data_IF_316275552136
#
_entry.id   IF_316275552136
#
_cell.length_a   1.000
_cell.length_b   1.000
_cell.length_c   1.000
_cell.angle_alpha   90.00
_cell.angle_beta   90.00
_cell.angle_gamma   90.00
#
_symmetry.space_group_name_H-M   'P 1'
#
loop_
_entity.id
_entity.type
_entity.pdbx_description
1 polymer ?
#
# COMPACT_ATOMS: atom_id res chain seq x y z
N UNK A 1 22.08 -16.65 2.50
CA UNK A 1 21.23 -17.36 3.30
C UNK A 1 22.20 -18.14 4.12
N UNK A 2 21.78 -17.81 5.63
CA UNK A 2 22.93 -18.90 6.63
C UNK A 2 22.47 -19.84 7.08
N UNK A 3 22.59 -20.96 7.44
CA UNK A 3 22.28 -22.36 7.60
C UNK A 3 21.39 -22.35 9.09
N UNK A 4 21.18 -21.42 9.87
CA UNK A 4 20.28 -21.39 10.87
C UNK A 4 18.94 -20.60 10.38
N UNK A 5 19.09 -19.96 8.93
CA UNK A 5 18.09 -19.28 8.54
C UNK A 5 16.98 -20.50 7.34
N UNK A 6 17.48 -21.39 7.39
CA UNK A 6 16.83 -22.55 6.49
C UNK A 6 16.02 -23.42 7.66
N UNK A 7 16.58 -23.71 8.62
CA UNK A 7 16.05 -24.13 10.00
C UNK A 7 15.00 -23.90 10.45
N UNK A 8 14.63 -22.42 10.22
CA UNK A 8 13.36 -21.43 10.50
C UNK A 8 12.04 -21.74 9.87
N UNK A 9 11.90 -21.42 8.67
CA UNK A 9 11.33 -22.14 7.86
C UNK A 9 10.85 -22.93 7.67
N UNK A 10 11.95 -24.38 7.76
CA UNK A 10 11.27 -25.32 7.58
C UNK A 10 10.55 -25.86 8.91
N UNK A 11 10.79 -25.01 10.36
CA UNK A 11 9.90 -25.44 11.75
C UNK A 11 8.66 -24.71 11.31
N UNK A 12 8.16 -23.59 10.66
CA UNK A 12 6.82 -22.92 10.00
C UNK A 12 6.37 -23.69 9.57
N UNK A 13 6.66 -24.62 8.08
CA UNK A 13 6.46 -25.82 7.14
C UNK A 13 6.16 -26.66 8.15
N UNK A 14 7.01 -27.11 8.89
CA UNK A 14 6.55 -28.35 9.88
C UNK A 14 5.00 -28.23 10.72
N UNK A 15 5.26 -27.08 11.18
CA UNK A 15 3.87 -26.93 12.21
C UNK A 15 2.85 -26.53 11.27
N UNK A 16 2.92 -26.10 10.58
CA UNK A 16 2.13 -26.12 9.46
C UNK A 16 1.27 -27.23 8.51
N UNK A 17 2.64 -28.01 8.58
CA UNK A 17 2.38 -29.62 7.80
C UNK A 17 1.84 -30.17 8.81
N UNK A 18 1.94 -29.99 10.52
CA UNK A 18 1.68 -31.09 11.32
C UNK A 18 0.10 -30.58 11.99
N UNK A 19 -0.42 -29.38 11.60
CA UNK A 19 -1.71 -28.94 11.65
C UNK A 19 -2.62 -29.66 10.31
N UNK A 20 -2.14 -29.99 9.42
CA UNK A 20 -2.88 -30.46 8.50
C UNK A 20 -3.24 -32.37 8.34
N UNK A 21 -2.07 -32.97 9.10
CA UNK A 21 -1.84 -34.28 9.41
C UNK A 21 -2.97 -34.38 10.40
N UNK A 22 -2.73 -33.78 11.44
CA UNK A 22 -3.86 -33.88 12.53
C UNK A 22 -5.57 -33.85 12.16
N UNK A 23 -5.80 -32.27 11.34
CA UNK A 23 -6.86 -32.16 11.36
C UNK A 23 -7.59 -32.58 9.99
N UNK A 24 -6.74 -33.10 9.21
CA UNK A 24 -7.05 -33.44 7.78
C UNK A 24 -6.04 -34.53 7.16
N UNK A 25 -6.50 -35.95 7.96
CA UNK A 25 -5.70 -36.72 8.13
C UNK A 25 -5.11 -37.91 6.89
N UNK A 26 -6.68 -37.95 5.90
CA UNK A 26 -6.37 -38.52 4.93
C UNK A 26 -5.99 -38.07 3.48
N UNK A 27 -6.65 -36.58 3.36
CA UNK A 27 -5.88 -36.06 2.15
C UNK A 27 -5.70 -34.46 2.06
N UNK A 28 -4.90 -33.80 2.93
CA UNK A 28 -4.64 -32.72 2.73
C UNK A 28 -4.30 -32.32 1.55
N UNK A 29 -3.51 -33.07 0.58
CA UNK A 29 -3.43 -32.87 -1.04
C UNK A 29 -2.62 -31.68 -0.70
N UNK A 30 -1.78 -31.28 0.02
CA UNK A 30 -1.28 -30.10 -0.01
C UNK A 30 0.58 -30.72 -0.86
N UNK A 31 0.16 -29.08 -2.03
CA UNK A 31 1.62 -29.55 -2.57
C UNK A 31 2.63 -28.96 -2.71
N UNK A 32 2.44 -27.76 -1.99
CA UNK A 32 3.59 -26.75 -1.47
C UNK A 32 3.38 -25.78 -0.63
N UNK A 33 4.04 -25.49 0.24
CA UNK A 33 4.41 -23.71 1.32
C UNK A 33 5.03 -23.20 0.69
N UNK A 34 4.50 -22.11 0.18
CA UNK A 34 5.70 -20.91 -0.16
C UNK A 34 5.68 -19.25 1.03
N UNK A 35 5.98 -18.43 0.77
CA UNK A 35 5.92 -17.12 1.74
C UNK A 35 5.64 -16.24 0.61
N UNK A 36 4.75 -15.29 0.86
CA UNK A 36 4.75 -14.73 -0.16
C UNK A 36 4.73 -13.16 0.50
N UNK A 37 5.39 -12.43 0.32
CA UNK A 37 4.75 -11.30 1.03
C UNK A 37 4.64 -11.58 2.26
N UNK A 38 3.67 -10.81 3.16
CA UNK A 38 3.27 -10.80 4.04
C UNK A 38 2.55 -11.92 4.58
N UNK A 39 2.73 -13.04 3.60
CA UNK A 39 1.63 -13.90 3.65
C UNK A 39 2.08 -15.31 3.58
N UNK A 40 1.53 -16.79 4.02
CA UNK A 40 2.11 -17.28 3.78
C UNK A 40 0.97 -18.75 3.07
N UNK A 41 1.26 -18.94 1.90
CA UNK A 41 0.72 -19.48 0.34
C UNK A 41 0.47 -20.63 0.79
N UNK A 42 -0.45 -21.50 0.70
CA UNK A 42 -0.54 -23.38 0.99
C UNK A 42 -1.46 -23.70 -0.35
N UNK A 43 -0.28 -24.09 -1.02
CA UNK A 43 -0.97 -24.77 -2.14
C UNK A 43 -1.41 -26.44 -1.99
N UNK A 44 -2.85 -26.56 -2.78
CA UNK A 44 -3.70 -27.99 -1.92
C UNK A 44 -4.11 -28.28 -3.55
N UNK A 45 -4.12 -29.42 -3.63
CA UNK A 45 -4.58 -30.09 -4.88
C UNK A 45 -5.66 -31.14 -4.54
N UNK A 46 -6.17 -30.76 -3.02
CA UNK A 46 -7.34 -31.89 -3.04
C UNK A 46 -8.84 -30.22 -3.01
N UNK A 47 -9.75 -30.59 -3.68
CA UNK A 47 -10.94 -29.86 -3.59
C UNK A 47 -11.93 -29.36 -2.68
N UNK A 48 -11.69 -30.28 -1.64
CA UNK A 48 -12.43 -30.15 -0.54
C UNK A 48 -11.96 -29.42 -0.15
N UNK A 49 -10.14 -29.10 0.76
CA UNK A 49 -9.75 -28.25 1.66
C UNK A 49 -9.98 -27.18 0.88
N UNK A 50 -9.75 -26.69 -0.43
CA UNK A 50 -9.86 -25.42 -1.17
C UNK A 50 -11.42 -24.39 -1.45
N UNK A 51 -12.39 -26.15 -1.41
CA UNK A 51 -13.54 -25.49 -1.12
C UNK A 51 -13.68 -24.64 0.31
N UNK A 52 -13.23 -25.30 1.37
CA UNK A 52 -13.65 -25.05 2.56
C UNK A 52 -12.34 -24.12 3.14
N UNK A 53 -11.51 -23.34 1.89
CA UNK A 53 -10.12 -22.77 2.11
C UNK A 53 -10.19 -21.28 3.72
N UNK A 54 -11.44 -20.88 3.14
CA UNK A 54 -11.41 -19.82 4.02
C UNK A 54 -11.45 -20.07 5.61
N UNK A 55 -11.94 -20.99 5.69
CA UNK A 55 -12.31 -21.62 7.25
C UNK A 55 -11.25 -21.91 7.87
N UNK A 56 -10.44 -23.01 7.19
CA UNK A 56 -8.66 -23.14 7.16
C UNK A 56 -7.88 -22.11 7.57
N UNK A 57 -8.15 -21.27 6.54
CA UNK A 57 -7.14 -19.92 7.01
C UNK A 57 -7.59 -19.48 8.20
N UNK A 58 -8.61 -19.38 8.41
CA UNK A 58 -8.77 -18.66 10.05
C UNK A 58 -8.19 -19.34 11.19
N UNK A 59 -8.23 -21.15 10.99
CA UNK A 59 -8.02 -21.73 12.24
C UNK A 59 -6.46 -21.61 12.12
N UNK A 60 -6.11 -21.61 11.11
CA UNK A 60 -4.67 -21.68 10.83
C UNK A 60 -3.73 -20.34 11.11
N UNK A 61 -4.63 -18.96 10.85
CA UNK A 61 -4.12 -17.83 11.56
C UNK A 61 -4.35 -17.77 12.96
N UNK A 62 -5.47 -18.61 13.14
CA UNK A 62 -5.76 -18.53 14.96
C UNK A 62 -4.40 -19.72 15.78
N UNK A 63 -4.05 -20.61 15.03
CA UNK A 63 -3.05 -21.00 15.44
C UNK A 63 -1.71 -20.66 15.38
N UNK A 64 -0.96 -20.21 14.53
CA UNK A 64 0.31 -19.63 14.03
C UNK A 64 0.28 -18.39 14.01
N UNK A 65 -0.69 -17.56 14.32
CA UNK A 65 -0.91 -16.00 14.55
C UNK A 65 -0.08 -15.04 13.43
N UNK A 66 -0.02 -16.03 12.05
CA UNK A 66 0.91 -15.47 10.76
C UNK A 66 -0.47 -15.45 9.36
N UNK A 67 -1.02 -14.48 8.81
CA UNK A 67 -1.50 -14.67 7.75
C UNK A 67 -1.47 -15.75 6.78
N UNK A 68 -2.30 -16.47 6.24
CA UNK A 68 -2.46 -17.91 5.45
C UNK A 68 -3.35 -17.29 4.14
N UNK A 69 -3.11 -17.55 3.00
CA UNK A 69 -3.56 -17.88 1.93
C UNK A 69 -3.88 -19.08 1.58
N UNK A 70 -5.05 -19.86 1.15
CA UNK A 70 -4.73 -21.14 0.39
C UNK A 70 -5.53 -20.84 -0.51
N UNK A 71 -4.38 -21.53 -1.70
CA UNK A 71 -4.33 -21.64 -3.41
C UNK A 71 -4.18 -22.84 -3.69
N UNK A 72 -4.81 -22.84 -4.88
CA UNK A 72 -5.34 -23.94 -5.71
C UNK A 72 -3.68 -24.57 -6.24
N UNK A 73 -3.35 -26.05 -6.69
CA UNK A 73 -2.69 -26.61 -7.37
C UNK A 73 -2.72 -26.60 -9.21
N UNK A 74 -2.17 -26.34 -9.83
CA UNK A 74 -2.60 -26.42 -11.06
C UNK A 74 -3.47 -27.54 -11.60
N UNK A 75 -2.98 -28.99 -10.97
CA UNK A 75 -3.40 -29.88 -10.92
C UNK A 75 -5.65 -29.87 -11.09
N UNK A 76 -6.08 -29.07 -10.32
CA UNK A 76 -7.36 -28.73 -9.43
C UNK A 76 -8.22 -27.68 -10.66
N UNK A 77 -7.59 -26.73 -11.47
CA UNK A 77 -7.76 -25.52 -11.99
C UNK A 77 -8.52 -26.13 -13.33
N UNK A 78 -9.31 -25.50 -14.21
CA UNK A 78 -10.27 -25.77 -15.52
C UNK A 78 -9.63 -24.80 -15.99
N UNK A 79 -9.25 -24.90 -17.45
CA UNK A 79 -8.82 -24.20 -18.49
C UNK A 79 -9.50 -22.42 -18.73
N UNK A 80 -8.64 -21.32 -18.62
CA UNK A 80 -9.43 -20.21 -18.80
C UNK A 80 -10.48 -20.03 -19.74
N UNK A 81 -10.71 -20.35 -20.99
CA UNK A 81 -11.84 -20.82 -21.67
C UNK A 81 -12.79 -21.34 -20.48
N UNK A 82 -12.56 -22.47 -20.15
CA UNK A 82 -13.75 -22.96 -19.60
C UNK A 82 -14.01 -22.04 -18.01
N UNK A 83 -13.53 -21.56 -17.35
CA UNK A 83 -13.21 -20.47 -16.39
C UNK A 83 -14.51 -19.63 -16.93
N UNK A 84 -13.82 -19.01 -18.30
CA UNK A 84 -14.65 -17.60 -18.93
C UNK A 84 -15.84 -18.17 -19.36
N UNK A 85 -16.44 -19.27 -19.61
CA UNK A 85 -18.07 -19.52 -19.65
C UNK A 85 -18.61 -19.80 -18.72
N UNK A 86 -18.30 -20.22 -17.41
CA UNK A 86 -18.66 -20.59 -16.04
C UNK A 86 -19.07 -18.90 -15.61
N UNK A 87 -17.96 -17.99 -15.69
CA UNK A 87 -17.91 -17.21 -15.19
C UNK A 87 -18.90 -16.15 -15.57
N UNK A 88 -19.06 -16.24 -17.37
CA UNK A 88 -20.35 -15.21 -17.83
C UNK A 88 -22.09 -16.17 -17.55
N UNK A 89 -21.75 -17.12 -17.20
CA UNK A 89 -22.92 -18.03 -16.93
C UNK A 89 -23.68 -17.24 -15.29
N UNK A 90 -22.93 -17.15 -14.48
CA UNK A 90 -22.88 -16.38 -13.08
C UNK A 90 -22.79 -15.30 -12.84
N UNK A 91 -21.79 -14.63 -13.38
CA UNK A 91 -21.75 -13.30 -12.92
C UNK A 91 -21.86 -12.53 -14.19
N UNK A 92 -22.76 -11.65 -14.19
CA UNK A 92 -23.19 -10.75 -15.27
C UNK A 92 -22.54 -9.19 -15.71
N UNK A 93 -22.54 -8.70 -16.55
CA UNK A 93 -21.29 -6.95 -16.64
C UNK A 93 -19.73 -7.65 -16.75
N UNK A 94 -19.51 -8.70 -16.73
CA UNK A 94 -18.04 -8.97 -17.01
C UNK A 94 -17.39 -8.00 -18.02
N UNK A 95 -16.27 -6.74 -17.63
CA UNK A 95 -15.29 -6.12 -18.68
C UNK A 95 -14.41 -6.65 -19.06
N UNK A 96 -13.90 -7.44 -18.34
CA UNK A 96 -12.27 -8.04 -18.67
C UNK A 96 -12.04 -8.84 -17.61
N UNK A 97 -11.06 -10.01 -17.28
CA UNK A 97 -10.62 -11.19 -16.90
C UNK A 97 -8.94 -11.05 -17.29
N UNK A 98 -8.71 -10.84 -15.73
CA UNK A 98 -7.17 -11.47 -15.92
C UNK A 98 -6.67 -12.62 -14.88
N UNK A 99 -5.97 -13.12 -15.50
CA UNK A 99 -5.61 -14.15 -14.83
C UNK A 99 -3.94 -14.01 -14.38
N UNK A 100 -4.00 -14.44 -13.58
CA UNK A 100 -2.38 -15.15 -12.73
C UNK A 100 -2.22 -16.58 -12.78
N UNK A 101 -1.98 -17.39 -13.54
CA UNK A 101 -1.71 -18.66 -13.58
C UNK A 101 -1.00 -19.35 -12.57
N UNK A 102 0.14 -18.40 -11.80
CA UNK A 102 1.31 -18.66 -11.01
C UNK A 102 0.91 -19.17 -9.60
N UNK A 103 -0.14 -17.80 -9.24
CA UNK A 103 -1.06 -18.09 -8.00
C UNK A 103 -2.00 -18.50 -7.76
N UNK A 104 -2.58 -19.03 -9.03
CA UNK A 104 -4.15 -19.70 -9.14
C UNK A 104 -5.51 -18.63 -8.76
N UNK A 105 -5.14 -17.33 -9.51
CA UNK A 105 -6.36 -16.35 -8.82
C UNK A 105 -6.59 -15.73 -10.16
N UNK A 106 -7.69 -14.99 -10.49
CA UNK A 106 -8.35 -14.38 -11.53
C UNK A 106 -9.14 -13.06 -10.87
N UNK A 107 -8.91 -11.66 -11.46
CA UNK A 107 -9.79 -10.96 -11.25
C UNK A 107 -10.63 -10.91 -12.41
N UNK A 108 -11.86 -10.54 -11.45
CA UNK A 108 -13.35 -10.71 -12.58
C UNK A 108 -13.70 -9.15 -12.52
N UNK A 109 -12.89 -8.25 -13.54
CA UNK A 109 -13.32 -6.84 -13.39
C UNK A 109 -14.99 -6.82 -14.17
N UNK A 110 -15.89 -6.02 -13.31
CA UNK A 110 -17.54 -5.66 -13.63
C UNK A 110 -17.40 -3.92 -13.94
N UNK A 111 -18.47 -4.23 -14.77
CA UNK A 111 -18.58 -3.00 -15.60
C UNK A 111 -19.05 -1.84 -14.11
N UNK A 112 -19.20 -0.63 -14.08
CA UNK A 112 -19.34 0.27 -12.47
C UNK A 112 -21.09 0.76 -12.80
N UNK A 113 -21.61 -0.09 -13.19
CA UNK A 113 -22.98 0.05 -13.22
C UNK A 113 -23.62 -1.26 -12.68
N UNK A 114 -22.85 -2.45 -12.39
CA UNK A 114 -23.54 -3.29 -11.81
C UNK A 114 -22.95 -3.95 -10.75
N UNK A 115 -23.87 -4.32 -9.45
CA UNK A 115 -23.93 -4.63 -8.79
C UNK A 115 -23.00 -5.60 -8.53
N UNK A 116 -22.12 -5.82 -7.19
CA UNK A 116 -21.52 -6.48 -7.17
C UNK A 116 -21.55 -8.02 -6.81
N UNK A 117 -21.56 -9.32 -7.58
CA UNK A 117 -21.98 -10.51 -6.98
C UNK A 117 -21.93 -10.99 -6.01
N UNK A 118 -22.91 -11.53 -4.95
CA UNK A 118 -22.84 -12.58 -3.86
C UNK A 118 -21.45 -13.21 -3.59
N UNK A 119 -21.12 -13.04 -2.16
CA UNK A 119 -20.20 -14.05 -1.70
C UNK A 119 -20.48 -15.32 -2.15
N UNK A 120 -21.51 -15.95 -2.28
CA UNK A 120 -21.43 -17.52 -2.37
C UNK A 120 -21.62 -18.03 -4.30
N UNK A 121 -21.78 -17.19 -4.91
CA UNK A 121 -21.82 -17.03 -6.03
C UNK A 121 -20.24 -16.96 -6.37
N UNK A 122 -19.76 -16.10 -5.79
CA UNK A 122 -18.04 -15.88 -5.75
C UNK A 122 -17.42 -17.45 -5.36
N UNK A 123 -17.73 -17.64 -4.51
CA UNK A 123 -17.23 -18.99 -3.72
C UNK A 123 -17.83 -20.38 -4.49
N UNK A 124 -18.74 -20.59 -4.69
CA UNK A 124 -19.38 -21.30 -5.59
C UNK A 124 -18.55 -21.58 -6.94
N UNK A 125 -18.57 -20.18 -7.53
CA UNK A 125 -17.65 -20.45 -8.87
C UNK A 125 -16.26 -20.56 -8.78
N UNK A 126 -15.45 -20.19 -7.49
CA UNK A 126 -14.19 -20.62 -7.24
C UNK A 126 -14.07 -22.21 -6.68
N UNK A 127 -14.77 -22.94 -6.28
CA UNK A 127 -15.04 -24.51 -6.08
C UNK A 127 -15.35 -25.02 -7.54
N UNK A 128 -16.24 -24.36 -8.11
CA UNK A 128 -16.65 -25.39 -9.26
C UNK A 128 -14.94 -25.27 -10.55
N UNK A 129 -14.68 -24.03 -10.30
CA UNK A 129 -13.40 -23.89 -11.30
C UNK A 129 -11.99 -24.30 -10.94
N UNK A 130 -11.91 -23.96 -9.67
CA UNK A 130 -10.57 -24.57 -8.72
C UNK A 130 -9.58 -23.12 -9.03
N UNK A 131 -10.33 -22.30 -9.52
CA UNK A 131 -9.59 -20.18 -9.27
C UNK A 131 -10.29 -19.60 -7.97
N UNK A 132 -9.14 -18.98 -7.38
CA UNK A 132 -9.53 -18.16 -6.65
C UNK A 132 -9.76 -16.61 -7.54
N UNK A 133 -11.07 -16.93 -7.39
CA UNK A 133 -12.33 -15.59 -8.14
C UNK A 133 -12.13 -14.36 -6.81
N UNK A 134 -11.36 -13.25 -7.34
CA UNK A 134 -11.09 -11.75 -7.14
C UNK A 134 -12.47 -11.01 -8.10
N UNK A 135 -13.40 -10.07 -7.15
CA UNK A 135 -13.92 -9.29 -7.70
C UNK A 135 -13.82 -8.02 -7.86
N UNK A 136 -13.24 -6.82 -8.71
CA UNK A 136 -12.90 -5.58 -9.16
C UNK A 136 -14.28 -5.13 -9.73
N UNK A 137 -14.83 -3.72 -9.34
CA UNK A 137 -15.39 -3.17 -9.87
C UNK A 137 -15.13 -1.94 -10.57
N UNK A 138 -15.14 -1.46 -11.65
CA UNK A 138 -13.97 -0.21 -12.52
C UNK A 138 -14.66 0.60 -12.34
N UNK A 139 -14.11 1.67 -12.10
CA UNK A 139 -14.97 2.75 -12.06
C UNK A 139 -15.35 3.62 -12.92
N UNK A 140 -16.57 3.92 -13.06
CA UNK A 140 -17.17 4.77 -13.98
C UNK A 140 -16.12 5.65 -15.01
N UNK A 141 -15.02 6.73 -14.43
CA UNK A 141 -14.14 7.07 -14.98
C UNK A 141 -13.19 6.29 -14.99
N UNK A 142 -12.47 5.86 -16.40
CA UNK A 142 -11.74 5.31 -16.86
C UNK A 142 -10.41 6.20 -16.36
N UNK A 143 -9.48 5.58 -15.79
CA UNK A 143 -8.40 6.13 -15.08
C UNK A 143 -6.91 5.22 -15.85
N UNK A 144 -6.49 6.07 -16.40
CA UNK A 144 -5.27 5.31 -16.91
C UNK A 144 -4.21 5.23 -16.17
N UNK A 145 -4.08 5.59 -15.03
CA UNK A 145 -3.07 5.71 -14.52
C UNK A 145 -3.12 4.06 -13.51
N UNK A 146 -4.59 4.11 -13.07
CA UNK A 146 -4.83 2.55 -12.92
C UNK A 146 -4.22 1.63 -13.65
N UNK A 147 -4.94 1.46 -15.08
CA UNK A 147 -4.76 0.51 -16.42
C UNK A 147 -3.46 0.18 -16.00
N UNK A 148 -2.22 1.81 -16.22
CA UNK A 148 -0.31 1.64 -16.08
C UNK A 148 -0.18 0.61 -14.79
N UNK A 149 -0.92 1.08 -13.77
CA UNK A 149 -0.68 -0.01 -12.24
C UNK A 149 -0.68 -1.46 -12.74
N UNK A 150 -1.87 -1.50 -12.74
CA UNK A 150 -2.44 -3.53 -13.15
C UNK A 150 -1.53 -3.73 -14.28
N UNK A 151 -1.13 -3.27 -15.23
CA UNK A 151 -0.20 -3.38 -16.29
C UNK A 151 1.22 -3.89 -15.29
N UNK A 152 1.65 -3.03 -14.64
CA UNK A 152 3.11 -3.48 -13.62
C UNK A 152 2.47 -4.56 -12.86
N UNK A 153 1.36 -4.75 -12.07
CA UNK A 153 1.04 -5.86 -11.02
C UNK A 153 0.86 -7.14 -11.96
N UNK A 154 0.52 -7.24 -12.47
CA UNK A 154 -0.59 -8.19 -13.08
C UNK A 154 0.34 -8.84 -14.99
N UNK A 155 0.92 -7.75 -15.12
CA UNK A 155 1.85 -8.40 -16.99
C UNK A 155 3.33 -8.52 -16.51
N UNK A 156 3.56 -8.84 -15.19
CA UNK A 156 5.14 -9.21 -14.99
C UNK A 156 4.51 -10.31 -13.30
N UNK A 157 3.71 -11.14 -13.96
CA UNK A 157 3.79 -11.94 -12.94
C UNK A 157 4.89 -12.99 -12.08
N UNK A 158 5.98 -13.63 -13.10
CA UNK A 158 7.50 -14.10 -12.86
C UNK A 158 8.08 -13.14 -11.48
N UNK A 159 8.46 -11.79 -12.32
CA UNK A 159 8.98 -11.01 -11.43
C UNK A 159 8.53 -10.57 -10.08
N UNK A 160 6.66 -10.67 -10.01
CA UNK A 160 6.50 -10.06 -9.02
C UNK A 160 6.35 -11.24 -8.28
N UNK A 161 5.99 -12.47 -8.54
CA UNK A 161 5.86 -13.66 -7.44
C UNK A 161 7.46 -13.92 -6.83
N UNK A 162 8.62 -13.76 -7.97
CA UNK A 162 9.83 -13.57 -7.39
C UNK A 162 10.11 -12.75 -6.41
N UNK A 163 9.83 -11.64 -6.53
CA UNK A 163 9.88 -10.55 -5.74
C UNK A 163 9.23 -10.74 -4.38
N UNK A 164 7.85 -11.04 -3.85
CA UNK A 164 7.02 -11.73 -3.34
C UNK A 164 7.79 -13.00 -2.27
N UNK A 165 8.45 -13.80 -2.85
CA UNK A 165 9.05 -14.76 -2.10
C UNK A 165 10.39 -14.73 -1.71
N UNK A 166 10.95 -13.47 -1.61
CA UNK A 166 12.04 -13.00 -1.45
C UNK A 166 11.58 -11.78 -0.47
N UNK A 167 10.37 -11.48 -0.32
CA UNK A 167 10.38 -10.49 0.72
C UNK A 167 9.63 -11.25 1.95
N UNK A 168 8.92 -12.69 1.45
CA UNK A 168 8.24 -13.48 2.72
C UNK A 168 9.24 -14.68 3.00
N UNK A 169 10.75 -15.24 2.75
CA UNK A 169 11.74 -15.28 3.09
C UNK A 169 12.22 -14.57 4.53
N UNK A 170 12.49 -13.24 4.13
CA UNK A 170 12.81 -12.35 4.92
C UNK A 170 11.97 -11.93 6.37
N UNK A 171 10.53 -11.60 5.89
CA UNK A 171 9.49 -11.49 6.52
C UNK A 171 9.41 -12.59 7.71
N UNK A 172 9.48 -13.81 7.60
CA UNK A 172 8.86 -15.01 8.24
C UNK A 172 10.49 -15.67 8.48
N UNK A 173 11.55 -14.90 8.32
CA UNK A 173 12.78 -15.73 9.09
C UNK A 173 12.76 -15.62 10.43
N UNK A 174 13.13 -16.32 10.94
CA UNK A 174 13.37 -16.40 12.91
C UNK A 174 14.00 -14.98 13.21
N UNK A 175 13.59 -14.42 14.52
CA UNK A 175 14.31 -13.10 15.11
C UNK A 175 15.35 -13.74 15.76
N UNK A 176 17.22 -13.56 15.45
CA UNK A 176 17.87 -14.16 15.90
C UNK A 176 18.00 -13.14 17.43
N UNK A 177 18.37 -11.72 17.62
CA UNK A 177 18.54 -11.18 18.48
C UNK A 177 17.01 -11.17 19.08
N UNK A 178 16.81 -10.61 20.26
CA UNK A 178 15.86 -10.35 21.24
C UNK A 178 15.87 -9.21 20.80
N UNK A 179 14.78 -7.99 20.65
CA UNK A 179 14.34 -6.36 20.62
C UNK A 179 14.46 -6.26 22.39
N UNK A 180 15.67 -5.56 22.11
CA UNK A 180 16.42 -5.15 23.56
C UNK A 180 16.04 -3.45 23.53
N UNK A 181 16.50 -2.80 22.05
CA UNK A 181 16.20 -1.27 21.94
C UNK A 181 15.38 -1.03 20.55
N UNK A 182 15.14 0.05 20.54
CA UNK A 182 14.33 0.70 19.27
C UNK A 182 15.15 1.70 18.82
N UNK A 183 15.78 2.25 18.22
CA UNK A 183 15.95 3.37 17.80
C UNK A 183 15.62 4.36 16.47
N UNK A 184 14.92 5.39 16.70
CA UNK A 184 14.39 6.74 15.17
C UNK A 184 15.49 7.74 15.27
N UNK A 185 15.99 7.64 13.87
CA UNK A 185 16.97 8.30 13.15
C UNK A 185 16.09 9.19 12.47
N UNK A 186 16.57 10.82 12.51
CA UNK A 186 15.98 11.40 11.59
C UNK A 186 16.80 11.95 9.99
N UNK A 187 16.65 11.48 9.36
CA UNK A 187 17.24 11.41 7.76
C UNK A 187 16.59 12.13 6.85
N UNK A 188 15.38 12.96 7.37
CA UNK A 188 15.11 14.14 6.53
C UNK A 188 13.69 14.90 7.58
N UNK A 189 13.15 15.47 6.87
CA UNK A 189 12.17 16.43 7.85
C UNK A 189 11.88 17.13 9.52
N UNK A 190 13.51 16.54 9.78
CA UNK A 190 13.64 17.26 10.87
C UNK A 190 13.99 18.67 10.95
N UNK A 191 13.12 19.89 11.80
CA UNK A 191 12.95 21.09 11.43
C UNK A 191 12.49 21.43 10.17
N UNK A 192 11.86 20.67 9.22
CA UNK A 192 11.98 21.15 7.86
C UNK A 192 10.80 20.61 7.02
N UNK A 193 9.92 21.09 6.32
CA UNK A 193 8.78 20.29 5.52
C UNK A 193 9.87 19.68 4.42
N UNK A 194 9.43 19.02 3.63
CA UNK A 194 10.50 18.28 2.48
C UNK A 194 11.35 17.04 2.75
N UNK A 195 10.94 16.14 1.82
CA UNK A 195 11.81 15.29 2.41
C UNK A 195 11.94 14.26 3.33
N UNK A 196 10.94 13.84 4.04
CA UNK A 196 10.49 13.37 4.78
C UNK A 196 10.82 11.45 4.78
N UNK A 197 11.38 11.47 5.66
CA UNK A 197 12.47 9.88 6.59
C UNK A 197 12.73 9.78 7.60
N UNK A 198 12.53 9.24 8.08
CA UNK A 198 12.84 8.46 9.32
C UNK A 198 12.97 7.26 9.74
N UNK A 199 14.21 6.95 9.72
CA UNK A 199 14.90 5.10 9.92
C UNK A 199 14.23 4.72 11.79
N UNK A 200 13.68 3.52 11.40
CA UNK A 200 13.18 3.02 12.65
C UNK A 200 14.35 1.29 12.47
N UNK A 201 15.13 1.55 13.89
CA UNK A 201 15.82 0.50 13.82
C UNK A 201 15.79 0.03 15.41
N UNK A 202 15.91 -1.72 15.21
CA UNK A 202 15.75 -2.69 16.26
C UNK A 202 17.49 -3.26 16.23
N UNK A 203 17.45 -4.24 17.10
CA UNK A 203 18.79 -4.99 16.88
C UNK A 203 18.72 -6.05 16.02
N UNK A 204 17.33 -6.14 15.42
CA UNK A 204 17.31 -7.02 14.19
C UNK A 204 16.43 -6.50 12.66
N UNK A 205 15.83 -4.92 12.70
CA UNK A 205 15.24 -4.62 11.64
C UNK A 205 15.41 -3.22 11.31
N UNK A 206 15.68 -3.05 10.25
CA UNK A 206 15.65 -1.48 9.98
C UNK A 206 14.41 -1.27 8.54
N UNK A 207 13.69 -0.49 9.20
CA UNK A 207 12.45 -0.03 8.47
C UNK A 207 11.88 1.88 8.56
N UNK A 208 12.33 1.57 6.88
CA UNK A 208 12.46 3.31 6.39
C UNK A 208 10.56 3.72 6.66
N UNK A 209 10.34 4.92 7.53
CA UNK A 209 8.93 5.74 7.28
C UNK A 209 9.29 7.02 6.39
N UNK A 210 8.58 6.68 5.37
CA UNK A 210 8.42 7.87 4.24
C UNK A 210 9.91 8.14 3.37
N UNK A 211 10.25 8.18 2.45
CA UNK A 211 11.23 8.40 1.58
C UNK A 211 10.59 9.94 0.58
N UNK A 212 10.98 10.64 0.88
CA UNK A 212 10.30 11.95 0.36
C UNK A 212 11.87 12.74 -0.70
N UNK A 213 10.86 13.35 -1.18
CA UNK A 213 11.95 14.60 -2.20
C UNK A 213 11.19 16.05 -1.56
N UNK A 214 12.85 16.84 -1.73
CA UNK A 214 12.34 18.57 -1.49
C UNK A 214 12.48 18.86 -2.37
N UNK A 215 11.52 19.73 -3.30
CA UNK A 215 12.10 20.71 -4.68
C UNK A 215 12.28 21.92 -4.02
N UNK A 216 11.98 22.43 -2.96
CA UNK A 216 12.88 24.09 -2.44
C UNK A 216 14.15 23.61 -2.20
N UNK A 217 15.05 22.81 -2.39
CA UNK A 217 16.52 22.57 -1.99
C UNK A 217 17.04 23.25 -2.94
N UNK A 218 18.22 23.93 -2.83
CA UNK A 218 19.41 24.21 -3.75
C UNK A 218 20.79 23.09 -4.13
N UNK A 219 20.71 22.62 -2.74
CA UNK A 219 21.70 21.54 -3.34
C UNK A 219 21.49 20.12 -3.27
N UNK A 220 21.21 18.81 -3.58
CA UNK A 220 21.00 17.28 -3.87
C UNK A 220 20.93 16.68 -2.31
N UNK A 221 21.71 17.32 -1.71
CA UNK A 221 22.09 17.24 -0.24
C UNK A 221 20.51 17.76 0.99
N UNK A 222 20.37 18.78 0.25
CA UNK A 222 19.22 19.15 1.15
C UNK A 222 17.72 18.95 0.46
N UNK A 223 17.73 18.48 -1.07
CA UNK A 223 16.46 17.46 -1.84
C UNK A 223 16.23 16.44 -1.49
N UNK A 224 17.36 15.39 -1.13
CA UNK A 224 17.03 14.38 -0.67
C UNK A 224 17.36 13.33 0.59
N UNK A 225 16.62 12.70 1.04
CA UNK A 225 16.97 12.24 2.32
C UNK A 225 18.43 12.00 2.54
N UNK A 226 19.10 12.06 3.71
CA UNK A 226 20.43 11.77 4.41
C UNK A 226 20.86 10.54 4.37
N UNK A 227 21.26 9.81 2.89
CA UNK A 227 21.33 7.91 3.19
C UNK A 227 22.54 8.14 3.25
N UNK A 228 23.70 9.03 3.59
CA UNK A 228 25.05 9.14 3.99
C UNK A 228 25.71 9.01 5.32
N UNK A 229 24.10 9.21 6.18
CA UNK A 229 25.08 8.82 7.45
C UNK A 229 25.12 7.55 8.15
N UNK A 230 24.66 6.64 7.31
CA UNK A 230 24.63 4.84 7.32
C UNK A 230 25.53 4.70 6.30
N UNK A 231 26.83 3.48 6.11
CA UNK A 231 27.10 2.74 5.11
C UNK A 231 25.84 2.08 5.20
N UNK A 232 25.59 1.09 3.72
CA UNK A 232 24.63 0.46 3.01
C UNK A 232 23.36 0.48 3.46
N UNK A 233 23.11 1.48 4.17
CA UNK A 233 21.79 1.61 4.71
C UNK A 233 20.48 1.02 3.52
N UNK A 234 20.79 1.68 2.72
CA UNK A 234 19.68 1.08 1.13
C UNK A 234 20.04 -0.37 1.16
N UNK A 235 20.84 -0.79 1.13
CA UNK A 235 21.05 -2.25 0.98
C UNK A 235 20.46 -3.03 2.08
N UNK A 236 20.31 -2.39 3.27
CA UNK A 236 20.09 -3.09 4.38
C UNK A 236 18.95 -3.09 5.17
N UNK A 237 18.06 -2.52 4.52
CA UNK A 237 16.91 -1.97 4.75
C UNK A 237 16.04 -3.30 4.52
N UNK A 238 14.58 -3.36 5.57
CA UNK A 238 13.78 -4.42 5.68
C UNK A 238 12.88 -4.21 4.86
N UNK A 239 12.16 -3.14 5.09
CA UNK A 239 10.76 -2.40 4.45
C UNK A 239 11.03 -1.03 3.91
N UNK A 240 10.16 -0.08 3.34
CA UNK A 240 9.98 1.05 2.91
C UNK A 240 8.49 1.22 3.44
N UNK A 241 8.04 2.61 4.25
CA UNK A 241 6.51 2.58 4.60
C UNK A 241 6.36 3.55 3.77
N UNK A 242 5.10 3.99 3.37
CA UNK A 242 4.27 5.15 2.37
C UNK A 242 3.61 5.21 3.04
N UNK A 243 3.35 6.55 3.71
CA UNK A 243 2.16 7.23 4.63
C UNK A 243 0.67 7.68 3.50
N UNK A 244 1.29 8.12 2.61
CA UNK A 244 0.88 9.25 1.68
C UNK A 244 1.50 9.36 0.28
N UNK A 245 0.47 9.70 -0.72
CA UNK A 245 1.63 9.77 -2.12
C UNK A 245 1.95 11.26 -2.41
N UNK A 246 2.37 11.95 -1.61
CA UNK A 246 2.79 13.22 -1.87
C UNK A 246 4.48 13.06 -1.85
N UNK A 247 4.68 13.94 -2.98
CA UNK A 247 6.28 13.64 -3.67
C UNK A 247 7.13 13.99 -2.36
N UNK A 248 6.96 14.44 -1.27
CA UNK A 248 8.09 14.81 -0.37
C UNK A 248 7.76 13.71 0.50
N UNK A 249 7.21 12.41 0.53
CA UNK A 249 6.84 11.80 1.23
C UNK A 249 7.05 10.08 0.32
N UNK A 250 7.05 10.13 -0.66
CA UNK A 250 7.51 9.00 -1.54
C UNK A 250 8.73 9.08 -2.52
N UNK A 251 9.11 10.51 -2.86
CA UNK A 251 9.13 10.96 -4.33
C UNK A 251 10.92 10.46 -4.10
N UNK A 252 11.36 10.16 -3.28
CA UNK A 252 12.82 9.43 -3.38
C UNK A 252 12.58 7.28 -3.57
N UNK A 253 10.92 7.25 -3.29
CA UNK A 253 11.40 5.95 -2.95
C UNK A 253 12.14 4.96 -4.43
N UNK A 254 11.75 5.14 -5.98
CA UNK A 254 12.21 4.61 -6.67
C UNK A 254 14.35 4.44 -7.03
N UNK A 255 14.39 5.61 -6.55
CA UNK A 255 15.90 5.82 -6.07
C UNK A 255 16.19 4.96 -5.07
N UNK A 256 15.68 4.34 -4.30
CA UNK A 256 16.27 3.02 -3.25
C UNK A 256 16.55 1.98 -4.35
N UNK A 257 15.79 1.79 -5.42
CA UNK A 257 15.62 0.56 -6.08
C UNK A 257 16.44 0.45 -7.36
N UNK A 258 16.89 2.33 -7.75
CA UNK A 258 18.22 2.47 -8.15
C UNK A 258 19.67 1.85 -7.68
N UNK A 259 19.48 2.27 -6.41
CA UNK A 259 20.23 1.48 -5.55
C UNK A 259 20.22 0.23 -4.91
N UNK A 260 19.44 -0.88 -5.80
CA UNK A 260 19.71 -2.04 -5.15
C UNK A 260 19.11 -2.54 -3.64
N UNK A 261 18.17 -1.52 -3.47
CA UNK A 261 16.98 -1.86 -2.89
C UNK A 261 15.93 -2.80 -3.24
N UNK A 262 15.93 -4.04 -2.74
CA UNK A 262 15.28 -5.06 -3.42
C UNK A 262 13.96 -5.74 -2.04
N UNK A 263 13.52 -4.87 -1.23
CA UNK A 263 12.49 -4.68 0.11
C UNK A 263 11.22 -4.61 -0.87
N UNK A 264 10.14 -5.05 0.24
CA UNK A 264 8.70 -4.35 0.29
C UNK A 264 8.39 -2.80 -0.04
N UNK A 265 7.79 -2.28 -0.59
CA UNK A 265 7.22 -1.19 -0.14
C UNK A 265 5.64 -1.05 0.51
N UNK A 266 5.29 -0.69 1.34
CA UNK A 266 4.07 -0.59 1.96
C UNK A 266 3.34 0.00 1.55
N UNK A 267 2.42 0.41 1.60
CA UNK A 267 1.73 1.48 1.55
C UNK A 267 -0.06 1.08 1.41
N UNK A 268 -1.21 2.07 1.51
CA UNK A 268 -2.72 1.68 1.33
C UNK A 268 -2.99 1.55 -0.26
N UNK A 269 -3.66 1.28 -0.53
CA UNK A 269 -4.44 0.79 -2.20
C UNK A 269 -4.33 1.98 -2.99
N UNK A 270 -4.96 3.02 -2.52
CA UNK A 270 -5.09 4.10 -2.94
C UNK A 270 -4.01 4.81 -3.37
N UNK A 271 -2.56 4.64 -2.47
CA UNK A 271 -1.54 5.53 -2.33
C UNK A 271 -0.99 4.84 -3.47
N UNK A 272 -1.11 3.51 -4.16
CA UNK A 272 -0.06 2.80 -5.33
C UNK A 272 -0.39 3.60 -6.74
N UNK A 273 -1.40 3.61 -6.89
CA UNK A 273 -1.57 4.03 -8.57
C UNK A 273 -1.36 6.20 -8.05
N UNK A 274 -1.74 6.67 -7.11
CA UNK A 274 -1.42 7.93 -6.94
C UNK A 274 0.55 8.17 -7.03
N UNK A 275 1.16 7.31 -6.35
CA UNK A 275 2.53 7.39 -6.55
C UNK A 275 3.45 7.28 -7.50
N UNK A 276 2.36 6.03 -8.57
CA UNK A 276 2.50 5.89 -9.61
C UNK A 276 2.71 7.23 -10.47
N UNK A 277 1.36 7.75 -10.34
CA UNK A 277 0.82 9.43 -11.12
C UNK A 277 2.17 10.04 -11.11
N UNK A 278 2.62 10.53 -10.29
CA UNK A 278 3.29 11.38 -9.24
C UNK A 278 5.10 11.27 -9.64
N UNK A 279 5.40 10.30 -9.53
CA UNK A 279 6.76 9.62 -10.09
C UNK A 279 6.58 9.82 -11.48
N UNK A 280 5.82 9.57 -12.12
CA UNK A 280 5.98 9.78 -14.10
C UNK A 280 5.76 11.36 -14.33
N UNK A 281 4.77 12.07 -13.56
CA UNK A 281 4.81 13.60 -13.25
C UNK A 281 6.20 14.23 -13.07
N UNK A 282 7.21 13.89 -12.27
CA UNK A 282 7.81 14.50 -11.51
C UNK A 282 9.04 14.39 -12.69
N UNK A 283 9.46 12.84 -13.60
CA UNK A 283 10.51 12.47 -14.53
C UNK A 283 9.98 13.36 -15.60
N UNK A 284 8.59 13.74 -16.26
CA UNK A 284 8.08 14.32 -17.20
C UNK A 284 8.98 15.71 -16.68
N UNK A 285 8.18 16.17 -15.50
CA UNK A 285 8.48 17.91 -15.24
C UNK A 285 9.96 17.88 -15.46
N UNK A 286 10.54 17.33 -14.99
CA UNK A 286 12.18 17.45 -14.94
C UNK A 286 12.66 17.45 -16.01
N UNK A 287 12.10 16.55 -17.40
CA UNK A 287 12.73 16.81 -18.59
C UNK A 287 12.48 17.74 -19.30
N UNK A 288 11.35 18.52 -19.21
CA UNK A 288 10.80 19.63 -19.72
C UNK A 288 11.93 20.80 -19.38
N UNK A 289 11.99 21.29 -17.95
CA UNK A 289 12.96 21.82 -17.56
C UNK A 289 14.54 21.79 -17.41
N UNK A 290 14.49 20.61 -18.56
CA UNK A 290 16.09 20.50 -19.05
C UNK A 290 16.80 19.45 -17.71
N UNK A 291 16.33 19.01 -16.89
CA UNK A 291 16.79 18.62 -15.36
C UNK A 291 16.62 17.26 -15.61
N UNK A 292 18.01 16.27 -14.95
CA UNK A 292 17.73 14.60 -14.71
C UNK A 292 17.26 14.57 -13.48
N UNK A 293 15.62 13.30 -13.52
CA UNK A 293 15.03 13.15 -12.57
C UNK A 293 16.07 12.19 -11.82
N UNK A 294 16.33 11.92 -10.34
CA UNK A 294 17.41 11.01 -9.80
C UNK A 294 17.39 9.61 -10.03
N UNK A 295 16.20 9.58 -10.61
CA UNK A 295 15.61 8.07 -11.19
C UNK A 295 15.13 7.94 -12.39
N UNK A 296 14.73 6.98 -12.92
CA UNK A 296 14.09 6.49 -14.43
C UNK A 296 12.10 5.94 -14.32
N UNK A 297 11.58 5.66 -15.36
CA UNK A 297 10.71 5.07 -15.07
C UNK A 297 10.96 3.59 -15.07
N UNK A 298 12.38 2.91 -15.35
CA UNK A 298 12.56 1.58 -14.84
C UNK A 298 12.58 1.48 -13.20
N UNK A 299 12.90 2.34 -13.02
CA UNK A 299 12.83 2.27 -11.20
C UNK A 299 11.77 2.27 -10.65
N UNK A 300 11.20 3.33 -11.43
CA UNK A 300 9.74 3.61 -10.88
C UNK A 300 8.81 2.09 -10.92
N UNK A 301 8.91 1.13 -12.21
CA UNK A 301 8.61 0.26 -12.20
C UNK A 301 8.80 -1.04 -11.28
N UNK A 302 9.76 -1.03 -10.57
CA UNK A 302 10.64 -2.24 -9.79
C UNK A 302 9.78 -1.52 -8.71
N UNK A 303 9.62 -0.58 -8.21
CA UNK A 303 9.51 0.01 -7.00
C UNK A 303 7.83 -0.47 -6.88
N UNK A 304 7.04 -0.31 -7.81
CA UNK A 304 5.80 -1.12 -7.77
C UNK A 304 5.06 -1.94 -7.53
N UNK A 305 6.40 -3.06 -8.46
CA UNK A 305 6.92 -4.68 -8.58
C UNK A 305 6.89 -5.22 -7.27
N UNK A 306 7.33 -3.86 -6.26
CA UNK A 306 7.62 -4.28 -4.84
C UNK A 306 6.82 -3.57 -3.77
N UNK A 307 5.75 -2.89 -4.39
CA UNK A 307 4.84 -2.45 -3.31
C UNK A 307 3.72 -3.19 -3.09
N UNK A 308 3.51 -3.47 -1.63
CA UNK A 308 2.55 -4.39 -1.19
C UNK A 308 1.21 -3.42 -0.34
N UNK A 309 0.36 -3.34 -0.95
CA UNK A 309 -1.05 -2.61 -0.97
C UNK A 309 -2.20 -3.45 0.36
N UNK A 310 -1.39 -2.51 1.65
CA UNK A 310 -2.38 -2.89 2.85
C UNK A 310 -3.95 -2.46 3.08
N UNK A 311 -5.01 -2.84 3.43
CA UNK A 311 -6.21 -2.01 3.94
C UNK A 311 -5.98 -1.15 4.90
N UNK A 312 -6.59 -0.27 5.60
CA UNK A 312 -6.67 -0.26 7.12
C UNK A 312 -7.45 -1.18 8.15
N UNK A 313 -6.51 -0.83 9.41
CA UNK A 313 -7.18 -2.00 10.52
C UNK A 313 -6.39 -3.24 10.22
N UNK A 314 -5.49 -3.31 9.01
CA UNK A 314 -4.36 -4.78 9.01
C UNK A 314 -3.56 -4.86 9.35
N UNK A 315 -3.33 -5.54 10.51
CA UNK A 315 -2.10 -6.16 11.31
C UNK A 315 -1.51 -7.05 10.30
N UNK A 316 -0.25 -6.52 10.16
CA UNK A 316 0.45 -7.30 9.09
C UNK A 316 2.25 -6.92 9.74
N UNK A 317 2.68 -8.52 9.27
CA UNK A 317 4.27 -8.42 9.51
C UNK A 317 5.12 -8.24 8.81
N UNK A 318 5.95 -6.82 8.95
CA UNK A 318 6.43 -7.04 8.08
C UNK A 318 8.30 -6.99 7.90
N UNK A 319 8.81 -7.12 9.23
CA UNK A 319 9.92 -8.27 9.97
C UNK A 319 9.29 -8.89 11.01
N UNK A 320 10.72 -10.22 11.09
CA UNK A 320 10.26 -10.79 12.10
C UNK A 320 9.77 -10.69 13.75
N UNK A 321 9.72 -8.90 13.68
CA UNK A 321 9.93 -8.36 15.21
C UNK A 321 8.63 -7.36 15.25
N UNK A 322 8.69 -6.68 13.94
CA UNK A 322 8.16 -5.13 13.44
C UNK A 322 6.43 -5.81 12.94
N UNK A 323 5.46 -5.57 13.48
CA UNK A 323 4.08 -5.18 12.57
C UNK A 323 3.27 -4.16 12.61
N UNK A 324 2.82 -3.62 11.67
CA UNK A 324 2.48 -2.14 11.40
C UNK A 324 1.13 -2.84 11.28
N UNK A 325 0.09 -1.11 11.16
CA UNK A 325 -1.66 -1.37 10.96
C UNK A 325 -1.43 0.71 10.65
N UNK A 326 -2.40 0.14 9.61
CA UNK A 326 -2.61 2.02 8.97
C UNK A 326 -4.07 2.13 9.59
N UNK A 327 -4.47 3.14 9.44
CA UNK A 327 -5.44 4.17 10.24
C UNK A 327 -5.37 5.63 9.14
N UNK A 328 -6.55 5.55 8.90
CA UNK A 328 -7.07 7.14 8.15
C UNK A 328 -6.56 7.83 8.97
N UNK A 329 -5.69 9.02 7.94
CA UNK A 329 -5.20 10.43 8.36
C UNK A 329 -5.87 11.51 7.90
N UNK A 330 -7.14 11.07 7.08
CA UNK A 330 -7.97 12.20 6.73
C UNK A 330 -7.13 13.47 5.85
N UNK A 331 -5.96 12.93 5.32
CA UNK A 331 -5.05 14.29 4.75
C UNK A 331 -5.42 14.20 2.98
N UNK A 332 -5.30 13.42 2.41
CA UNK A 332 -5.30 12.84 1.27
C UNK A 332 -5.80 11.40 0.93
N UNK A 333 -6.65 11.18 -0.06
CA UNK A 333 -6.39 9.57 -0.41
C UNK A 333 -5.79 8.77 -0.78
N UNK A 334 -5.90 7.97 1.03
CA UNK A 334 -4.89 6.67 1.11
C UNK A 334 -4.49 6.79 2.19
N UNK A 335 -4.30 8.56 2.38
CA UNK A 335 -3.21 8.89 3.33
C UNK A 335 -3.39 8.69 4.64
N UNK A 336 -2.48 7.65 5.58
CA UNK A 336 -2.42 6.59 6.71
C UNK A 336 -1.42 6.85 7.46
N UNK A 337 -2.02 6.92 8.99
CA UNK A 337 -1.06 7.16 10.08
C UNK A 337 -0.79 5.35 10.33
N UNK A 338 0.31 5.50 10.61
CA UNK A 338 1.11 4.03 10.86
C UNK A 338 1.37 3.68 12.69
N UNK A 339 1.02 2.91 12.77
CA UNK A 339 0.90 2.22 14.01
C UNK A 339 1.96 0.94 13.91
N UNK A 340 3.00 1.13 14.47
CA UNK A 340 4.28 0.05 14.29
C UNK A 340 4.23 -0.65 16.19
N UNK A 341 3.96 -1.91 16.18
CA UNK A 341 3.97 -2.43 17.27
C UNK A 341 5.24 -3.32 17.12
N UNK A 342 6.20 -2.79 17.86
CA UNK A 342 8.17 -3.83 18.14
C UNK A 342 7.46 -4.63 18.94
N UNK A 343 8.51 -5.51 19.03
CA UNK A 343 8.98 -6.86 19.77
C UNK A 343 7.32 -7.66 19.93
N UNK A 344 7.00 -8.34 21.16
CA UNK A 344 5.82 -8.92 21.86
C UNK A 344 5.59 -7.78 22.71
N UNK A 345 5.06 -6.48 22.17
CA UNK A 345 4.59 -5.40 22.72
C UNK A 345 5.73 -4.91 23.56
N UNK A 346 7.21 -4.78 23.23
CA UNK A 346 8.13 -4.12 23.87
C UNK A 346 7.76 -2.62 23.82
N UNK A 347 7.58 -2.05 22.71
CA UNK A 347 7.41 -0.67 22.58
C UNK A 347 6.72 -0.30 21.09
N UNK A 348 5.74 0.48 21.44
CA UNK A 348 4.90 1.07 20.13
C UNK A 348 4.91 2.08 19.78
N UNK A 349 5.07 2.66 18.24
CA UNK A 349 5.21 4.24 17.76
C UNK A 349 3.88 4.86 16.69
N UNK A 350 3.47 5.40 17.14
CA UNK A 350 2.71 5.86 16.52
C UNK A 350 3.27 7.15 15.06
N UNK A 351 3.33 6.89 13.74
CA UNK A 351 3.93 8.04 12.85
C UNK A 351 2.66 8.36 12.48
N UNK A 352 2.48 9.56 12.20
CA UNK A 352 1.04 10.45 11.88
C UNK A 352 1.33 10.62 10.53
N UNK A 353 2.83 11.13 10.14
CA UNK A 353 3.00 11.63 8.62
C UNK A 353 2.27 13.03 8.58
N UNK A 354 1.62 13.55 7.50
CA UNK A 354 0.64 14.24 7.32
C UNK A 354 -0.69 14.19 7.75
N UNK A 355 -1.48 14.69 8.45
CA UNK A 355 -2.83 14.23 8.91
C UNK A 355 -4.09 15.39 9.43
N UNK A 356 -4.82 15.19 8.92
CA UNK A 356 -6.24 15.76 9.28
C UNK A 356 -7.23 15.71 10.42
N UNK A 357 -7.35 16.11 11.48
CA UNK A 357 -7.76 15.82 12.59
C UNK A 357 -9.47 16.02 12.50
N UNK A 358 -10.05 16.87 11.44
CA UNK A 358 -11.14 17.22 11.36
C UNK A 358 -11.56 16.40 9.64
N UNK A 359 -13.23 16.45 9.79
CA UNK A 359 -13.75 16.09 8.47
C UNK A 359 -13.72 16.97 7.37
N UNK A 360 -13.34 17.01 6.36
CA UNK A 360 -13.24 17.40 4.98
C UNK A 360 -14.44 17.01 4.26
N UNK A 361 -14.30 17.74 3.06
CA UNK A 361 -15.41 17.22 2.65
C UNK A 361 -15.38 15.95 1.45
N UNK A 362 -13.74 15.44 1.23
CA UNK A 362 -13.27 14.23 0.38
C UNK A 362 -13.37 13.42 1.68
N UNK A 363 -12.83 13.63 2.78
CA UNK A 363 -12.32 12.86 3.42
C UNK A 363 -12.70 12.85 4.97
N UNK A 364 -13.31 11.59 5.72
CA UNK A 364 -13.13 11.55 7.42
C UNK A 364 -11.84 12.48 7.71
N UNK A 365 -11.81 12.78 9.75
CA UNK A 365 -10.84 12.87 10.35
C UNK A 365 -10.21 12.09 10.51
N UNK A 366 -8.72 12.35 11.19
CA UNK A 366 -7.84 10.97 11.31
C UNK A 366 -8.59 10.49 12.72
N UNK A 367 -8.08 9.02 12.48
CA UNK A 367 -7.96 8.43 13.15
C UNK A 367 -7.50 8.95 14.75
N UNK A 368 -7.86 8.51 16.35
CA UNK A 368 -7.11 8.96 17.02
C UNK A 368 -6.82 8.07 17.92
N UNK A 369 -7.53 6.52 18.11
CA UNK A 369 -7.56 5.71 18.85
C UNK A 369 -6.90 4.27 18.13
N UNK A 370 -5.48 4.29 19.30
CA UNK A 370 -4.72 2.62 19.12
C UNK A 370 -5.20 2.05 20.36
N UNK A 371 -4.60 0.99 20.12
CA UNK A 371 -4.54 -0.01 21.15
C UNK A 371 -3.56 0.36 22.16
N UNK A 372 -2.15 0.92 21.75
CA UNK A 372 -0.95 1.15 23.02
C UNK A 372 -0.05 1.93 21.99
N UNK A 373 0.18 2.98 22.72
CA UNK A 373 1.03 3.80 22.15
C UNK A 373 1.77 4.46 23.24
N UNK A 374 3.43 4.34 22.88
CA UNK A 374 4.43 4.97 23.48
C UNK A 374 4.84 6.22 23.07
N UNK A 375 5.40 6.01 22.08
CA UNK A 375 5.71 7.20 20.85
C UNK A 375 4.93 7.35 20.04
N UNK A 376 4.97 9.13 19.91
CA UNK A 376 3.91 9.69 19.03
C UNK A 376 5.32 10.27 18.49
N UNK A 377 4.94 10.18 17.38
CA UNK A 377 5.93 11.17 16.01
C UNK A 377 5.03 11.58 15.05
N UNK A 378 4.97 12.77 15.44
CA UNK A 378 3.68 13.97 14.76
C UNK A 378 4.62 14.95 13.37
N UNK A 379 3.48 15.75 12.84
CA UNK A 379 4.08 16.63 11.74
C UNK A 379 3.60 17.60 12.54
N UNK A 380 4.34 18.65 12.21
CA UNK A 380 4.04 20.06 12.73
C UNK A 380 3.98 21.16 12.06
N UNK A 381 3.52 20.80 10.80
CA UNK A 381 3.31 22.06 9.38
C UNK A 381 2.67 23.24 9.86
N UNK A 382 1.75 22.92 11.17
CA UNK A 382 1.19 24.14 11.42
C UNK A 382 1.43 24.51 13.05
N UNK A 383 2.66 24.00 13.51
CA UNK A 383 2.79 23.91 14.99
C UNK A 383 2.76 25.16 15.33
N UNK A 384 3.22 26.54 14.95
CA UNK A 384 3.28 27.59 15.26
C UNK A 384 2.10 28.61 14.88
N UNK A 385 1.84 28.11 13.53
CA UNK A 385 0.78 29.13 12.81
C UNK A 385 -1.04 29.26 13.48
N UNK A 386 -1.54 29.75 13.97
CA UNK A 386 -2.83 29.92 14.08
C UNK A 386 -3.64 29.46 12.99
N UNK A 387 -4.45 29.14 12.85
CA UNK A 387 -5.81 28.80 11.99
C UNK A 387 -6.80 30.06 12.11
N UNK A 388 -6.64 30.98 11.09
CA UNK A 388 -7.41 31.83 11.25
C UNK A 388 -8.34 32.08 11.06
N UNK A 389 -9.04 31.14 10.09
CA UNK A 389 -10.49 30.94 9.62
C UNK A 389 -10.93 29.79 9.87
N UNK A 390 -12.33 29.66 10.71
CA UNK A 390 -12.81 27.99 9.99
C UNK A 390 -12.62 27.80 9.20
N UNK A 391 -13.69 26.91 8.47
CA UNK A 391 -13.98 26.26 7.13
C UNK A 391 -14.81 27.16 6.62
N UNK A 392 -16.33 27.72 6.81
CA UNK A 392 -16.74 28.22 6.73
C UNK A 392 -16.69 30.01 5.89
N UNK A 393 -15.67 30.00 7.22
CA UNK A 393 -15.31 31.75 6.51
C UNK A 393 -14.28 31.70 5.54
N UNK A 394 -13.39 30.67 5.18
CA UNK A 394 -12.46 30.38 4.31
C UNK A 394 -13.11 30.41 2.79
N UNK A 395 -13.92 29.49 3.16
CA UNK A 395 -15.02 29.27 1.57
C UNK A 395 -16.07 30.72 1.34
N UNK A 396 -16.28 31.17 2.28
CA UNK A 396 -17.17 32.81 2.20
C UNK A 396 -16.21 33.83 1.52
N UNK A 397 -14.81 33.39 2.04
CA UNK A 397 -13.49 34.16 1.36
C UNK A 397 -13.17 33.58 0.43
N UNK A 398 -13.28 32.31 0.02
CA UNK A 398 -12.83 32.66 -1.65
C UNK A 398 -13.76 32.63 -2.66
N UNK A 399 -15.02 32.61 -2.19
CA UNK A 399 -16.62 33.08 -2.71
C UNK A 399 -15.67 34.45 -3.34
N UNK A 400 -15.91 35.25 -2.46
CA UNK A 400 -15.56 36.81 -2.28
C UNK A 400 -14.49 37.23 -3.15
N UNK A 401 -13.82 36.58 -3.09
CA UNK A 401 -12.17 36.80 -4.13
C UNK A 401 -12.79 36.43 -5.54
N UNK A 402 -13.28 35.18 -5.61
CA UNK A 402 -13.11 35.05 -7.62
C UNK A 402 -14.60 35.86 -7.37
N UNK A 403 -15.67 36.31 -7.30
CA UNK A 403 -16.75 37.21 -7.55
C UNK A 403 -15.94 38.68 -7.91
N UNK A 404 -15.18 38.95 -7.02
CA UNK A 404 -14.69 40.22 -7.17
C UNK A 404 -13.44 40.56 -8.51
N UNK A 405 -13.06 39.06 -8.67
CA UNK A 405 -12.34 39.20 -9.80
C UNK A 405 -12.86 38.65 -11.28
N UNK A 406 -14.09 38.34 -10.99
CA UNK A 406 -14.78 38.28 -12.20
C UNK A 406 -15.56 39.44 -12.66
N UNK A 407 -15.75 39.94 -11.62
CA UNK A 407 -17.05 41.09 -11.86
C UNK A 407 -15.93 42.58 -12.58
N UNK A 408 -14.79 42.55 -12.21
CA UNK A 408 -13.52 43.06 -12.55
C UNK A 408 -13.06 43.16 -14.16
N UNK A 409 -13.67 41.70 -15.10
CA UNK A 409 -13.32 41.00 -16.04
C UNK A 409 -11.73 40.08 -15.83
N UNK A 410 -11.61 39.99 -14.79
CA UNK A 410 -10.18 38.99 -14.75
C UNK A 410 -10.36 37.85 -14.80
N UNK A 411 -9.43 37.04 -14.39
CA UNK A 411 -9.30 35.56 -14.03
C UNK A 411 -8.95 35.01 -12.56
N UNK A 412 -9.48 34.04 -12.00
CA UNK A 412 -8.81 33.52 -10.79
C UNK A 412 -7.73 32.26 -10.72
N UNK A 413 -6.54 32.48 -10.35
CA UNK A 413 -6.01 31.66 -10.55
C UNK A 413 -5.48 31.08 -9.50
N UNK A 414 -5.52 29.42 -9.23
CA UNK A 414 -5.28 28.51 -7.91
C UNK A 414 -4.53 27.85 -7.90
N UNK A 415 -3.36 28.36 -7.89
CA UNK A 415 -2.15 26.91 -7.65
C UNK A 415 -2.85 25.55 -6.73
N UNK A 416 -2.20 24.30 -7.21
CA UNK A 416 -3.17 23.51 -6.39
C UNK A 416 -2.24 22.25 -7.24
N UNK A 417 -1.84 21.20 -5.67
CA UNK A 417 -1.52 19.79 -6.51
C UNK A 417 -2.16 19.08 -7.04
N UNK A 418 -1.63 18.32 -7.99
CA UNK A 418 -2.66 17.07 -8.16
C UNK A 418 -3.63 16.12 -7.34
N UNK A 419 -3.01 15.98 -6.00
CA UNK A 419 -3.68 15.29 -5.49
C UNK A 419 -4.08 16.24 -4.31
N UNK A 420 -5.16 16.14 -3.38
CA UNK A 420 -5.20 16.90 -1.80
C UNK A 420 -5.92 17.87 -2.00
N UNK A 421 -5.30 19.22 -2.17
CA UNK A 421 -6.11 20.40 -2.16
C UNK A 421 -7.20 20.40 -3.54
N UNK A 422 -6.69 19.82 -4.38
CA UNK A 422 -7.31 20.43 -6.07
C UNK A 422 -8.77 19.85 -5.88
N UNK A 423 -8.76 18.39 -4.85
CA UNK A 423 -9.90 17.61 -5.09
C UNK A 423 -11.16 18.36 -3.62
N UNK A 424 -10.68 19.19 -2.81
CA UNK A 424 -11.27 19.75 -2.07
C UNK A 424 -11.80 21.21 -2.56
N UNK A 425 -11.08 21.59 -3.00
CA UNK A 425 -11.26 23.03 -3.53
C UNK A 425 -12.39 22.61 -4.95
N UNK A 426 -12.52 21.62 -5.57
CA UNK A 426 -13.30 21.42 -6.69
C UNK A 426 -14.55 20.92 -6.24
N UNK A 427 -14.68 20.54 -5.00
CA UNK A 427 -16.23 20.17 -4.24
C UNK A 427 -16.53 21.93 -3.83
N UNK A 428 -16.12 22.58 -3.38
CA UNK A 428 -16.00 23.77 -2.49
C UNK A 428 -16.46 24.55 -3.82
N UNK A 429 -16.25 24.46 -5.05
CA UNK A 429 -16.08 25.56 -6.13
C UNK A 429 -17.97 25.01 -6.61
N UNK A 430 -17.94 23.50 -6.48
CA UNK A 430 -19.32 22.96 -7.12
C UNK A 430 -20.33 23.64 -6.64
N UNK A 431 -19.90 23.44 -5.14
CA UNK A 431 -21.04 24.12 -3.93
C UNK A 431 -21.17 25.48 -4.36
N UNK A 432 -20.15 26.49 -4.14
CA UNK A 432 -20.57 27.81 -4.30
C UNK A 432 -21.11 28.20 -5.55
N UNK A 433 -20.95 27.53 -6.65
CA UNK A 433 -21.79 27.73 -7.99
C UNK A 433 -23.55 27.48 -7.90
N UNK A 434 -23.71 26.06 -7.10
CA UNK A 434 -24.79 25.73 -7.12
C UNK A 434 -25.68 26.37 -5.69
N UNK A 435 -24.79 26.74 -4.97
CA UNK A 435 -25.94 27.71 -4.13
C UNK A 435 -25.99 29.21 -4.87
N UNK A 436 -25.53 29.67 -6.15
CA UNK A 436 -25.35 31.02 -6.83
C UNK A 436 -24.60 31.98 -5.81
N UNK A 437 -23.27 31.70 -4.95
CA UNK A 437 -22.49 32.25 -4.38
C UNK A 437 -20.98 32.75 -5.05
N UNK A 438 -21.23 32.35 -6.68
CA UNK A 438 -20.07 32.57 -7.78
C UNK A 438 -20.99 32.57 -8.87
N UNK A 439 -21.10 33.46 -9.60
CA UNK A 439 -21.31 33.26 -11.03
C UNK A 439 -21.04 32.41 -11.88
N UNK A 440 -21.59 31.53 -12.63
CA UNK A 440 -21.15 30.58 -13.50
C UNK A 440 -20.41 30.97 -15.10
#
# INVERSE_FOLDING_TARGET
MTSQELFSLDRLRQEIARYFSVVIPLESGITKIDFEGPRIAIYTRSREVFANRDQIAKDLVTLIKKRVVIRPDDSIRVDRSEFEAEAKQRIKGIRNLIFNDLIGEVVVELDSNVPPPSDDVVKSLSASTGWVVNVEIQPPMQTKIIEHANNIIYGYPEERLQALRRIGEKVFRNQVFETRDATITILGSGMQVGRSAILLQTSESKVLLDCGFAPGGSQNIEMIPRFDVMENLVEELDAVIVTHAHLDHMGMVPYLFKYDYRGPVYCTEPTLPLMLMQHLDFINVAGKQGLFAPYTERDVRTAIQHTITLSYGMVTNITPDIRITFYNAGHILGSAIVHIHIGEGFHNVIYTSDFKYETSRTLDAAVNRFPRAETLIMESTYGATPVQFTREESEKLLASYIEKTIKRGGKALIPVPAVGRAQEIMLVLNHLFSAGMIPE
#
